data_IF_264382686180
#
_entry.id   IF_264382686180
#
_cell.length_a   1.000
_cell.length_b   1.000
_cell.length_c   1.000
_cell.angle_alpha   90.00
_cell.angle_beta   90.00
_cell.angle_gamma   90.00
#
_symmetry.space_group_name_H-M   'P 1'
#
loop_
_entity.id
_entity.type
_entity.pdbx_description
1 polymer ?
#
# COMPACT_ATOMS: atom_id res chain seq x y z
N UNK A 1 4.31 -20.69 -19.08
CA UNK A 1 3.56 -20.40 -17.67
C UNK A 1 4.19 -18.53 -17.13
N UNK A 2 4.17 -17.85 -18.06
CA UNK A 2 3.90 -17.04 -17.67
C UNK A 2 3.96 -15.92 -16.33
N UNK A 3 4.94 -16.09 -15.27
CA UNK A 3 4.89 -15.32 -13.88
C UNK A 3 4.93 -13.87 -14.12
N UNK A 4 4.07 -13.23 -14.82
CA UNK A 4 4.08 -11.80 -15.38
C UNK A 4 4.42 -11.51 -13.28
N UNK A 5 5.89 -10.80 -13.62
CA UNK A 5 5.87 -10.28 -12.27
C UNK A 5 5.37 -9.52 -11.39
N UNK A 6 4.09 -9.70 -10.50
CA UNK A 6 3.03 -8.50 -10.77
C UNK A 6 3.84 -7.91 -9.77
N UNK A 7 3.79 -6.51 -10.14
CA UNK A 7 4.44 -5.00 -9.21
C UNK A 7 3.46 -5.28 -7.88
N UNK A 8 3.72 -5.38 -6.88
CA UNK A 8 3.42 -5.31 -5.62
C UNK A 8 3.81 -4.05 -4.88
N UNK A 9 2.13 -3.14 -4.28
CA UNK A 9 2.48 -1.75 -4.14
C UNK A 9 1.50 -2.11 -2.94
N UNK A 10 2.74 -1.86 -1.24
CA UNK A 10 2.46 -2.14 -0.54
C UNK A 10 2.43 -0.81 0.85
N UNK A 11 2.86 0.07 0.43
CA UNK A 11 3.43 1.64 0.91
C UNK A 11 2.94 2.29 1.88
N UNK A 12 1.31 1.72 1.88
CA UNK A 12 0.67 2.54 3.44
C UNK A 12 0.84 1.54 4.40
N UNK A 13 1.11 0.15 3.82
CA UNK A 13 1.28 -1.19 5.12
C UNK A 13 2.17 -0.66 5.69
N UNK A 14 3.17 -0.66 4.79
CA UNK A 14 4.66 -0.63 5.39
C UNK A 14 4.74 0.83 6.40
N UNK A 15 4.28 1.88 6.04
CA UNK A 15 4.08 3.13 6.54
C UNK A 15 3.20 2.96 7.85
N UNK A 16 2.60 2.03 8.30
CA UNK A 16 1.67 1.58 9.06
C UNK A 16 2.16 1.04 9.65
N UNK A 17 3.42 -0.50 9.25
CA UNK A 17 3.97 -0.90 10.46
C UNK A 17 5.04 -0.15 11.04
N UNK A 18 5.45 0.99 10.21
CA UNK A 18 6.60 1.51 10.63
C UNK A 18 6.31 2.60 11.91
N UNK A 19 4.90 3.02 11.76
CA UNK A 19 4.42 3.76 12.89
C UNK A 19 3.68 2.95 14.02
N UNK A 20 3.43 2.22 13.62
CA UNK A 20 2.72 1.48 15.08
C UNK A 20 4.13 1.06 15.67
N UNK A 21 5.40 0.55 15.25
CA UNK A 21 6.81 0.25 15.63
C UNK A 21 7.44 1.54 16.23
N UNK A 22 6.89 2.79 16.38
CA UNK A 22 7.51 4.17 16.83
C UNK A 22 8.48 4.63 16.19
N UNK A 23 8.78 4.74 14.33
CA UNK A 23 10.19 4.40 13.94
C UNK A 23 9.80 5.82 12.87
N UNK A 24 10.92 6.46 12.69
CA UNK A 24 11.10 7.33 11.66
C UNK A 24 11.41 6.83 10.75
N UNK A 25 11.55 7.15 9.38
CA UNK A 25 11.69 6.35 8.02
C UNK A 25 12.96 6.02 8.36
N UNK A 26 13.65 7.23 8.46
CA UNK A 26 15.44 6.75 8.57
C UNK A 26 15.50 5.53 9.01
N UNK A 27 15.09 5.52 10.60
CA UNK A 27 15.41 4.18 11.32
C UNK A 27 14.98 3.38 11.10
N UNK A 28 14.04 3.12 10.49
CA UNK A 28 12.95 1.58 9.25
C UNK A 28 14.28 1.49 8.61
N UNK A 29 14.07 2.61 7.22
CA UNK A 29 15.33 2.36 6.12
C UNK A 29 16.68 1.54 6.81
N UNK A 30 17.46 2.11 7.92
CA UNK A 30 18.48 1.88 8.26
C UNK A 30 18.10 0.51 9.15
N UNK A 31 17.19 0.09 9.43
CA UNK A 31 16.94 -1.29 10.04
C UNK A 31 16.56 -2.38 9.04
N UNK A 32 16.10 -1.65 7.92
CA UNK A 32 15.90 -2.36 6.72
C UNK A 32 17.36 -2.59 5.94
N UNK A 33 18.31 -1.93 5.99
CA UNK A 33 19.40 -2.03 4.69
C UNK A 33 19.15 -1.28 3.67
N UNK A 34 18.50 -0.50 3.50
CA UNK A 34 17.82 0.34 2.37
C UNK A 34 18.18 2.26 2.28
N UNK A 35 18.04 2.76 1.43
CA UNK A 35 18.32 4.67 1.99
C UNK A 35 17.10 4.71 2.28
N UNK A 36 17.00 5.77 2.77
CA UNK A 36 15.45 6.47 3.73
C UNK A 36 14.55 6.92 2.05
N UNK A 37 15.35 7.47 0.82
CA UNK A 37 14.81 8.28 0.15
C UNK A 37 13.83 6.64 -0.75
N UNK A 38 14.67 5.65 -1.18
CA UNK A 38 14.37 4.47 -1.66
C UNK A 38 12.55 4.35 -0.78
N UNK A 39 12.83 3.94 0.97
CA UNK A 39 11.61 3.94 1.81
C UNK A 39 10.30 4.80 1.52
N UNK A 40 10.60 6.21 1.35
CA UNK A 40 10.33 7.44 1.35
C UNK A 40 9.15 6.75 -0.46
N UNK A 41 10.24 6.53 -1.22
CA UNK A 41 9.25 6.09 -2.71
C UNK A 41 8.37 5.30 -2.50
N UNK A 42 8.82 4.06 -1.90
CA UNK A 42 7.72 2.19 -1.27
C UNK A 42 6.81 2.60 -0.30
N UNK A 43 7.25 3.69 0.41
CA UNK A 43 5.36 4.24 1.79
C UNK A 43 4.58 5.10 0.75
N UNK A 44 5.33 6.02 -0.59
CA UNK A 44 4.18 6.22 -1.11
C UNK A 44 3.87 5.54 -2.88
N UNK A 45 4.07 4.44 -2.44
CA UNK A 45 3.66 3.47 -3.66
C UNK A 45 4.37 4.02 -5.01
N UNK A 46 5.55 4.81 -5.08
CA UNK A 46 5.98 5.60 -6.33
C UNK A 46 6.78 4.43 -6.58
N UNK A 47 7.47 3.34 -6.49
CA UNK A 47 7.92 2.04 -6.54
C UNK A 47 7.04 0.72 -5.78
N UNK A 48 7.37 -0.58 -6.68
CA UNK A 48 7.09 -1.57 -6.20
C UNK A 48 7.91 -1.72 -4.98
N UNK A 49 7.25 -2.67 -4.05
CA UNK A 49 8.24 -3.81 -3.53
C UNK A 49 8.90 -4.89 -4.10
N UNK A 50 10.59 -5.26 -3.77
CA UNK A 50 10.51 -6.10 -3.92
C UNK A 50 10.29 -6.91 -3.65
N UNK A 51 11.01 -8.54 -3.83
CA UNK A 51 11.07 -10.08 -2.89
C UNK A 51 11.76 -9.47 -1.85
N UNK A 52 13.41 -8.83 -2.21
CA UNK A 52 14.32 -8.75 -1.19
C UNK A 52 14.06 -7.64 -0.02
N UNK A 53 13.31 -6.96 -0.14
CA UNK A 53 12.55 -6.23 0.96
C UNK A 53 11.71 -6.82 2.20
N UNK A 54 10.87 -7.55 1.06
CA UNK A 54 9.69 -8.09 1.95
C UNK A 54 10.18 -9.23 2.74
N UNK A 55 11.64 -9.74 1.95
CA UNK A 55 12.56 -10.82 3.02
C UNK A 55 13.17 -9.80 3.88
N UNK A 56 13.69 -8.36 3.81
CA UNK A 56 14.17 -8.24 4.64
C UNK A 56 12.96 -7.81 5.54
N UNK A 57 11.64 -7.30 5.75
CA UNK A 57 10.87 -7.16 6.85
C UNK A 57 10.51 -7.99 7.35
N UNK A 58 10.18 -9.72 6.61
CA UNK A 58 9.93 -10.61 7.80
C UNK A 58 11.10 -11.10 8.96
N UNK A 59 12.61 -10.75 8.40
CA UNK A 59 13.62 -11.01 9.33
C UNK A 59 13.53 -9.77 10.33
N UNK A 60 13.63 -8.45 10.00
CA UNK A 60 13.96 -7.34 10.60
C UNK A 60 12.50 -6.93 11.53
N UNK A 61 11.25 -7.34 11.43
CA UNK A 61 9.93 -7.22 11.84
C UNK A 61 8.93 -8.29 12.19
N UNK A 62 9.04 -9.42 12.03
CA UNK A 62 8.38 -10.43 12.16
C UNK A 62 6.93 -10.55 11.72
N UNK A 63 7.09 -10.41 10.14
CA UNK A 63 5.98 -10.13 9.47
C UNK A 63 5.63 -11.32 8.91
N UNK A 64 4.08 -11.31 9.31
CA UNK A 64 3.78 -12.39 8.28
C UNK A 64 3.23 -11.99 6.67
N UNK A 65 3.99 -12.02 5.71
CA UNK A 65 3.85 -12.08 4.36
C UNK A 65 2.27 -11.99 3.89
N UNK A 66 1.58 -13.43 4.15
CA UNK A 66 0.49 -13.79 3.77
C UNK A 66 -0.79 -12.70 4.37
N UNK A 67 -0.43 -12.52 5.62
CA UNK A 67 -1.65 -11.03 6.26
C UNK A 67 -0.85 -10.15 6.12
N UNK A 68 0.31 -9.60 5.71
CA UNK A 68 0.60 -8.18 5.02
C UNK A 68 0.30 -8.08 3.69
N UNK A 69 -0.13 -9.05 2.80
CA UNK A 69 -0.56 -8.95 1.48
C UNK A 69 -2.06 -8.83 1.54
N UNK A 70 -2.78 -9.42 2.65
CA UNK A 70 -4.42 -9.56 2.48
C UNK A 70 -5.01 -8.30 2.94
N UNK A 71 -4.42 -7.19 3.84
CA UNK A 71 -5.18 -6.57 4.14
C UNK A 71 -5.67 -5.41 3.45
N UNK A 72 -6.20 -4.84 2.78
CA UNK A 72 -6.95 -3.71 1.55
C UNK A 72 -6.91 -4.36 0.11
N UNK A 73 -6.38 -5.45 -0.22
CA UNK A 73 -7.14 -6.13 -1.58
C UNK A 73 -8.54 -5.91 -1.81
N UNK A 74 -9.04 -6.06 -0.76
CA UNK A 74 -11.04 -6.33 -1.55
C UNK A 74 -11.20 -4.80 -1.33
N UNK A 75 -10.66 -3.60 -0.39
CA UNK A 75 -10.69 -2.56 -0.79
C UNK A 75 -10.64 -1.73 -2.05
N UNK A 76 -8.76 -2.05 -2.38
CA UNK A 76 -8.57 -1.75 -3.83
C UNK A 76 -9.33 -2.47 -4.91
N UNK A 77 -10.11 -3.53 -4.80
CA UNK A 77 -10.69 -4.35 -5.79
C UNK A 77 -12.50 -3.33 -5.95
N UNK A 78 -12.65 -3.08 -4.90
CA UNK A 78 -14.07 -2.38 -4.66
C UNK A 78 -13.60 -0.68 -5.27
N UNK A 79 -12.65 0.11 -4.69
CA UNK A 79 -11.93 1.22 -5.78
C UNK A 79 -11.72 1.14 -7.16
N UNK A 80 -11.39 -0.03 -7.44
CA UNK A 80 -11.29 -0.23 -9.16
C UNK A 80 -12.71 -0.21 -9.55
N UNK A 81 -13.43 -0.86 -8.89
CA UNK A 81 -14.82 -0.99 -9.58
C UNK A 81 -15.56 0.37 -9.78
N UNK A 82 -15.21 1.06 -8.72
CA UNK A 82 -16.00 2.38 -8.41
C UNK A 82 -15.43 3.28 -9.09
N UNK A 83 -13.94 3.64 -9.49
CA UNK A 83 -13.33 4.03 -10.03
C UNK A 83 -13.67 4.16 -11.72
N UNK A 84 -14.47 2.62 -12.35
CA UNK A 84 -15.00 2.53 -13.58
C UNK A 84 -16.10 3.19 -14.24
N UNK A 85 -16.76 3.60 -13.21
CA UNK A 85 -18.44 4.56 -13.43
C UNK A 85 -17.96 5.59 -14.02
N UNK A 86 -18.89 6.15 -14.72
CA UNK A 86 -18.71 7.40 -15.90
C UNK A 86 -18.80 8.65 -14.89
N UNK A 87 -19.20 8.13 -13.58
CA UNK A 87 -19.12 9.95 -12.62
C UNK A 87 -17.29 10.18 -12.13
N UNK A 88 -17.25 9.37 -12.47
CA UNK A 88 -15.26 9.63 -12.36
C UNK A 88 -14.87 9.87 -13.37
N UNK A 89 -15.33 9.86 -14.85
CA UNK A 89 -15.05 10.29 -16.17
C UNK A 89 -14.70 12.04 -16.21
N UNK A 90 -13.73 12.43 -15.47
CA UNK A 90 -13.07 13.72 -15.44
C UNK A 90 -12.29 13.95 -14.34
N UNK A 91 -12.13 12.55 -13.51
CA UNK A 91 -11.21 12.74 -12.33
C UNK A 91 -9.64 13.01 -12.72
N UNK A 92 -8.79 13.29 -12.39
CA UNK A 92 -7.28 13.65 -12.69
C UNK A 92 -6.51 13.01 -11.89
N UNK A 93 -7.10 12.65 -10.89
CA UNK A 93 -6.57 12.23 -9.81
C UNK A 93 -5.65 10.65 -9.83
N UNK A 94 -4.62 10.79 -9.97
CA UNK A 94 -3.55 9.27 -10.07
C UNK A 94 -3.99 8.00 -9.21
N UNK A 95 -4.32 7.28 -9.73
CA UNK A 95 -4.92 5.61 -8.96
C UNK A 95 -3.83 5.68 -7.54
N UNK A 96 -2.88 5.96 -7.75
CA UNK A 96 -2.01 5.87 -6.52
C UNK A 96 -1.82 6.81 -5.12
N UNK A 97 -3.02 7.77 -5.62
CA UNK A 97 -3.77 8.88 -4.56
C UNK A 97 -4.62 8.14 -3.92
N UNK A 98 -5.39 7.43 -4.46
CA UNK A 98 -7.03 6.82 -4.54
C UNK A 98 -6.29 6.07 -3.45
N UNK A 99 -5.61 5.10 -3.78
CA UNK A 99 -4.74 3.88 -3.20
C UNK A 99 -4.20 3.93 -1.46
N UNK A 100 -3.69 5.26 -1.75
CA UNK A 100 -3.32 6.04 -0.42
C UNK A 100 -4.14 6.33 0.59
N UNK A 101 -5.50 7.00 -0.09
CA UNK A 101 -6.41 7.18 0.64
C UNK A 101 -7.21 5.90 1.28
N UNK A 102 -7.11 4.73 0.88
CA UNK A 102 -7.61 3.80 1.34
C UNK A 102 -6.72 3.54 2.47
N UNK A 103 -5.50 3.19 2.42
CA UNK A 103 -4.46 3.18 3.14
C UNK A 103 -4.25 3.92 4.36
N UNK A 104 -4.65 5.53 4.57
CA UNK A 104 -4.10 6.64 5.17
C UNK A 104 -5.26 6.59 6.04
N UNK A 105 -6.79 6.51 5.50
CA UNK A 105 -8.26 6.61 6.18
C UNK A 105 -9.14 5.57 6.05
N UNK A 106 -8.72 4.29 6.40
CA UNK A 106 -9.55 2.96 5.84
C UNK A 106 -11.05 2.98 6.22
N UNK A 107 -11.41 3.28 7.54
CA UNK A 107 -13.09 3.80 8.17
C UNK A 107 -13.49 4.76 7.05
N UNK A 108 -13.22 5.57 6.51
CA UNK A 108 -13.66 6.49 5.80
C UNK A 108 -13.42 6.17 4.09
N UNK A 109 -12.69 5.38 3.91
CA UNK A 109 -12.50 4.34 2.68
C UNK A 109 -13.73 3.65 2.28
N UNK A 110 -14.16 2.71 3.48
CA UNK A 110 -15.28 1.73 3.71
C UNK A 110 -16.45 2.39 3.50
N UNK A 111 -16.67 3.47 4.11
CA UNK A 111 -18.04 4.58 4.80
C UNK A 111 -18.24 4.69 3.35
N UNK A 112 -17.35 5.36 2.09
CA UNK A 112 -17.33 5.90 1.08
C UNK A 112 -17.79 5.08 0.12
N UNK A 113 -16.86 3.85 -0.15
CA UNK A 113 -17.19 2.45 -0.70
C UNK A 113 -18.92 2.34 -0.56
N UNK A 114 -19.26 1.90 0.41
CA UNK A 114 -20.18 1.57 1.17
C UNK A 114 -21.75 2.61 0.33
N UNK A 115 -21.53 3.92 0.63
CA UNK A 115 -22.50 5.07 -0.19
C UNK A 115 -22.44 4.66 -1.68
N UNK A 116 -21.13 4.24 -1.87
CA UNK A 116 -21.24 4.32 -3.89
C UNK A 116 -21.65 2.71 -3.93
N UNK A 117 -21.93 2.22 -3.12
CA UNK A 117 -22.45 0.30 -3.68
C UNK A 117 -24.14 0.29 -3.32
N UNK A 118 -24.61 1.74 -2.98
CA UNK A 118 -26.29 1.95 -2.52
C UNK A 118 -27.21 2.38 -3.23
#
# INVERSE_FOLDING_TARGET
MDTVDRKLFLGGRLKRLRRDRGLTQTAMATGLGVSPSYLNHIERNQRPVTAQLLLRLTEAYDVDLRQFNQVGEANQSRLAEAMADPVFAGATTPRHEFIQALEDAPAFADAFLRLYQA
#
